data_IF_791122704487
#
_entry.id   IF_791122704487
#
_cell.length_a   1.000
_cell.length_b   1.000
_cell.length_c   1.000
_cell.angle_alpha   90.00
_cell.angle_beta   90.00
_cell.angle_gamma   90.00
#
_symmetry.space_group_name_H-M   'P 1'
#
loop_
_entity.id
_entity.type
_entity.pdbx_description
1 polymer ?
#
# COMPACT_ATOMS: atom_id res chain seq x y z
N UNK A 1 22.25 -3.51 -9.22
CA UNK A 1 21.15 -3.88 -9.31
C UNK A 1 20.49 -4.89 -8.33
N UNK A 2 20.00 -4.64 -7.05
CA UNK A 2 19.33 -5.84 -6.63
C UNK A 2 17.85 -5.84 -6.56
N UNK A 3 17.40 -6.83 -6.96
CA UNK A 3 15.63 -7.15 -7.32
C UNK A 3 15.03 -7.97 -6.95
N UNK A 4 14.02 -7.77 -5.69
CA UNK A 4 13.43 -8.55 -5.34
C UNK A 4 11.42 -8.78 -5.87
N UNK A 5 11.56 -10.18 -5.75
CA UNK A 5 10.46 -10.60 -6.52
C UNK A 5 8.86 -10.36 -6.02
N UNK A 6 7.97 -9.67 -7.15
CA UNK A 6 6.42 -9.06 -6.63
C UNK A 6 5.63 -9.90 -6.85
N UNK A 7 5.68 -10.70 -5.89
CA UNK A 7 4.23 -11.95 -6.26
C UNK A 7 3.60 -11.35 -5.37
N UNK A 8 2.47 -9.98 -5.93
CA UNK A 8 1.52 -9.38 -5.36
C UNK A 8 2.07 -8.38 -4.18
N UNK A 9 2.62 -7.16 -4.49
CA UNK A 9 3.26 -6.25 -3.85
C UNK A 9 1.82 -5.60 -3.40
N UNK A 10 1.10 -5.80 -2.08
CA UNK A 10 0.78 -4.48 -1.52
C UNK A 10 0.80 -4.43 -0.31
N UNK A 11 0.51 -3.39 0.27
CA UNK A 11 -0.07 -3.08 1.61
C UNK A 11 -0.79 -1.69 1.79
N UNK A 12 -2.42 -2.46 2.07
CA UNK A 12 -3.47 -2.44 3.14
C UNK A 12 -3.35 -3.49 3.90
N UNK A 13 -4.26 -3.33 5.46
CA UNK A 13 -4.29 -4.32 6.07
C UNK A 13 -5.06 -5.14 5.37
N UNK A 14 -5.16 -6.48 5.03
CA UNK A 14 -6.41 -7.19 4.55
C UNK A 14 -7.85 -7.53 5.31
N UNK A 15 -7.58 -6.69 6.45
CA UNK A 15 -8.75 -6.76 7.60
C UNK A 15 -9.17 -5.61 8.07
N UNK A 16 -10.23 -5.16 8.45
CA UNK A 16 -10.38 -3.92 9.01
C UNK A 16 -10.45 -4.56 10.58
N UNK A 17 -9.88 -3.93 11.75
CA UNK A 17 -10.40 -4.51 12.95
C UNK A 17 -12.23 -4.82 13.22
N UNK A 18 -12.58 -5.33 13.66
CA UNK A 18 -14.13 -5.48 14.28
C UNK A 18 -14.52 -3.83 14.85
N UNK A 19 -13.43 -3.06 15.55
CA UNK A 19 -13.91 -1.77 15.69
C UNK A 19 -13.69 -1.07 14.47
N UNK A 20 -12.79 -1.20 13.65
CA UNK A 20 -12.76 -0.29 12.72
C UNK A 20 -13.74 -0.66 11.67
N UNK A 21 -14.43 -1.38 11.68
CA UNK A 21 -15.91 -1.65 10.75
C UNK A 21 -17.00 -0.99 11.17
N UNK A 22 -17.27 -0.77 13.00
CA UNK A 22 -18.22 -0.05 13.35
C UNK A 22 -18.24 1.17 13.33
N UNK A 23 -17.39 1.87 12.97
CA UNK A 23 -16.96 3.57 12.93
C UNK A 23 -16.18 3.37 11.73
N UNK A 24 -16.82 3.59 10.36
CA UNK A 24 -16.26 4.06 9.12
C UNK A 24 -15.64 5.70 8.97
N UNK A 25 -14.51 5.87 8.84
CA UNK A 25 -14.22 7.16 8.39
C UNK A 25 -14.77 8.08 7.39
N UNK A 26 -15.56 9.01 7.53
CA UNK A 26 -16.35 9.79 6.45
C UNK A 26 -15.67 10.77 5.96
N UNK A 27 -14.23 10.79 6.44
CA UNK A 27 -13.83 11.86 5.68
C UNK A 27 -12.57 11.65 4.99
N UNK A 28 -12.22 10.43 4.66
CA UNK A 28 -11.31 9.45 3.58
C UNK A 28 -12.85 8.72 2.72
N UNK A 29 -12.65 8.83 1.77
CA UNK A 29 -12.99 8.48 0.49
C UNK A 29 -12.10 7.52 -0.81
N UNK A 30 -11.91 6.48 -1.17
CA UNK A 30 -11.42 5.95 -2.09
C UNK A 30 -12.70 5.15 -3.23
N UNK A 31 -11.81 5.37 -4.20
CA UNK A 31 -12.74 5.14 -5.71
C UNK A 31 -12.07 4.22 -6.39
N UNK A 32 -12.64 3.01 -6.69
CA UNK A 32 -11.91 1.94 -7.50
C UNK A 32 -12.75 2.54 -9.40
N UNK A 33 -11.46 2.27 -10.11
CA UNK A 33 -11.63 2.43 -11.61
C UNK A 33 -13.31 1.92 -12.34
N UNK A 34 -13.45 1.20 -11.86
CA UNK A 34 -14.78 0.72 -12.17
C UNK A 34 -16.53 1.53 -11.66
N UNK A 35 -15.97 2.74 -10.67
CA UNK A 35 -16.78 3.93 -10.20
C UNK A 35 -17.28 3.32 -8.69
N UNK A 36 -16.96 1.81 -8.42
CA UNK A 36 -17.49 1.41 -6.79
C UNK A 36 -16.93 1.47 -5.50
N UNK A 37 -17.03 2.69 -5.09
CA UNK A 37 -16.72 3.11 -3.22
C UNK A 37 -15.81 1.85 -3.22
N UNK A 38 -14.68 2.31 -2.22
CA UNK A 38 -14.29 1.58 -1.34
C UNK A 38 -13.92 1.86 0.09
N UNK A 39 -14.79 1.31 0.67
CA UNK A 39 -14.89 1.67 2.01
C UNK A 39 -13.66 1.55 2.58
N UNK A 40 -13.45 2.77 3.62
CA UNK A 40 -12.05 3.51 4.40
C UNK A 40 -12.25 3.34 5.81
N UNK A 41 -11.24 3.43 6.63
CA UNK A 41 -11.72 3.52 8.22
C UNK A 41 -10.46 4.03 9.14
N UNK A 42 -9.67 4.25 8.27
CA UNK A 42 -8.65 5.39 9.02
C UNK A 42 -7.26 5.41 8.32
N UNK A 43 -6.27 5.87 9.10
CA UNK A 43 -5.42 6.06 8.55
C UNK A 43 -3.98 5.29 10.01
N UNK A 44 -3.23 4.59 9.87
CA UNK A 44 -2.45 3.89 10.50
C UNK A 44 -0.78 4.39 9.86
N UNK A 45 0.47 4.83 10.72
CA UNK A 45 1.48 4.79 10.42
C UNK A 45 1.99 3.09 10.78
N UNK A 46 3.15 3.00 9.66
CA UNK A 46 3.37 2.05 9.31
C UNK A 46 4.92 1.70 9.68
N UNK A 47 6.33 1.16 9.96
CA UNK A 47 7.45 1.03 9.27
C UNK A 47 7.28 -0.32 8.71
N UNK A 48 7.49 -0.44 7.78
CA UNK A 48 7.58 -1.41 6.04
C UNK A 48 9.05 -1.60 6.16
N UNK A 49 9.05 -3.46 6.09
CA UNK A 49 10.94 -3.94 5.72
C UNK A 49 9.98 -4.78 4.82
N UNK A 50 10.13 -4.33 3.68
CA UNK A 50 9.78 -4.42 2.37
C UNK A 50 10.88 -5.51 1.80
N UNK A 51 12.27 -5.76 2.49
CA UNK A 51 13.39 -6.68 1.97
C UNK A 51 14.88 -5.84 0.97
N UNK A 52 14.09 -4.65 0.89
CA UNK A 52 15.25 -3.39 0.89
C UNK A 52 16.18 -2.99 1.48
N UNK A 53 17.17 -1.87 1.52
CA UNK A 53 18.27 -1.67 2.66
C UNK A 53 17.87 -1.05 3.41
N UNK A 54 16.55 -0.48 3.33
CA UNK A 54 15.87 0.62 5.08
C UNK A 54 14.29 -0.12 5.01
N UNK A 55 14.19 0.27 6.11
CA UNK A 55 12.72 0.77 6.17
C UNK A 55 11.62 1.78 6.04
N UNK A 56 10.84 1.94 5.70
CA UNK A 56 10.21 2.63 4.80
C UNK A 56 8.97 2.87 5.76
N UNK A 57 9.12 4.04 6.51
CA UNK A 57 7.92 5.10 7.14
C UNK A 57 6.81 5.83 6.73
N UNK A 58 5.52 4.97 6.76
CA UNK A 58 4.47 5.71 5.68
C UNK A 58 2.97 5.45 6.63
N UNK A 59 2.34 7.13 6.17
CA UNK A 59 0.81 6.70 6.64
C UNK A 59 -0.13 5.97 5.81
N UNK A 60 -0.45 4.83 5.95
CA UNK A 60 -1.61 3.63 5.25
C UNK A 60 -3.23 4.27 5.36
N UNK A 61 -3.59 3.81 4.36
CA UNK A 61 -5.30 4.27 4.57
C UNK A 61 -5.65 2.39 5.09
N UNK A 62 -6.51 2.42 5.70
CA UNK A 62 -7.26 0.72 6.13
C UNK A 62 -8.13 1.06 5.36
N UNK A 63 -8.42 0.24 4.20
CA UNK A 63 -9.64 -0.12 3.55
C UNK A 63 -10.13 -1.90 3.10
N UNK A 64 -11.06 -1.67 2.76
CA UNK A 64 -11.91 -2.90 2.92
C UNK A 64 -11.57 -3.17 1.23
N UNK A 65 -10.35 -4.24 0.95
CA UNK A 65 -10.47 -4.27 -0.10
C UNK A 65 -9.26 -5.89 -0.40
N UNK A 66 -10.03 -6.67 -1.27
CA UNK A 66 -9.75 -8.20 -1.10
C UNK A 66 -7.90 -8.43 -0.87
N UNK A 67 -7.06 -7.36 -1.57
CA UNK A 67 -5.75 -7.44 -1.47
C UNK A 67 -5.04 -5.99 -1.13
N UNK A 68 -3.84 -6.09 -0.25
CA UNK A 68 -3.45 -4.84 0.19
C UNK A 68 -2.82 -3.99 -1.23
N UNK A 69 -2.84 -2.75 -1.46
CA UNK A 69 -2.44 -2.39 -2.62
C UNK A 69 -1.31 -0.92 -2.34
N UNK A 70 -0.12 -1.01 -2.67
CA UNK A 70 0.44 -0.15 -2.68
C UNK A 70 0.16 1.53 -3.22
N UNK A 71 0.07 2.55 -3.12
CA UNK A 71 0.10 3.63 -3.98
C UNK A 71 0.93 4.31 -4.56
N UNK A 72 1.01 4.98 -6.13
CA UNK A 72 1.80 5.09 -6.84
C UNK A 72 2.57 6.41 -6.09
N UNK A 73 1.87 7.14 -5.10
CA UNK A 73 2.30 8.19 -3.93
C UNK A 73 3.46 7.79 -3.15
N UNK A 74 3.60 6.25 -2.39
CA UNK A 74 4.99 5.78 -1.91
C UNK A 74 5.50 4.94 -2.90
N UNK A 75 5.14 5.03 -4.16
CA UNK A 75 6.41 4.59 -4.50
C UNK A 75 7.30 5.38 -5.31
N UNK A 76 6.46 6.40 -5.53
CA UNK A 76 7.48 7.87 -5.90
C UNK A 76 8.46 8.56 -4.50
N UNK A 77 7.21 8.60 -3.49
CA UNK A 77 8.30 9.36 -2.23
C UNK A 77 9.09 8.44 -2.16
N UNK A 78 9.46 6.81 -1.93
CA UNK A 78 10.90 6.46 -1.91
C UNK A 78 11.50 6.25 -2.92
N UNK A 79 11.32 6.82 -4.70
CA UNK A 79 12.02 6.64 -5.27
C UNK A 79 11.86 4.63 -5.79
N UNK A 80 11.16 4.32 -5.73
CA UNK A 80 10.44 3.13 -6.11
C UNK A 80 10.35 2.64 -7.39
N UNK A 81 11.27 1.82 -8.23
CA UNK A 81 10.45 1.10 -9.53
C UNK A 81 10.29 -0.29 -8.92
N UNK A 82 8.83 0.00 -10.20
CA UNK A 82 8.35 -1.58 -10.23
C UNK A 82 8.59 -2.06 -12.20
N UNK A 83 9.31 -3.40 -11.51
CA UNK A 83 9.34 -4.05 -12.81
C UNK A 83 8.39 -4.83 -12.83
N UNK A 84 7.72 -4.77 -13.52
CA UNK A 84 6.60 -5.82 -13.66
C UNK A 84 7.23 -7.07 -14.87
N UNK A 85 7.99 -7.16 -15.43
CA UNK A 85 8.08 -8.59 -16.33
C UNK A 85 8.82 -9.41 -15.62
N UNK A 86 9.57 -9.20 -14.62
CA UNK A 86 10.05 -10.00 -13.96
C UNK A 86 9.37 -10.23 -12.18
N UNK A 87 8.38 -9.54 -11.96
CA UNK A 87 7.97 -9.09 -10.58
C UNK A 87 8.82 -8.49 -9.64
N UNK A 88 9.38 -7.48 -9.75
CA UNK A 88 10.41 -7.50 -8.97
C UNK A 88 10.33 -5.44 -8.31
N UNK A 89 10.49 -5.17 -7.02
CA UNK A 89 10.76 -3.73 -6.60
C UNK A 89 12.23 -3.63 -6.59
N UNK A 90 12.76 -2.06 -7.49
CA UNK A 90 13.73 -1.93 -7.64
C UNK A 90 14.28 -0.24 -6.72
N UNK A 91 14.90 -0.18 -5.87
CA UNK A 91 15.57 1.47 -5.37
C UNK A 91 16.41 1.99 -6.48
N UNK A 92 16.03 3.50 -7.14
CA UNK A 92 16.51 4.26 -8.03
C UNK A 92 17.86 4.59 -7.00
N UNK A 93 18.62 3.87 -6.70
CA UNK A 93 20.22 4.27 -6.55
C UNK A 93 20.66 5.42 -7.55
N UNK A 94 20.65 6.79 -6.95
CA UNK A 94 21.39 7.97 -7.86
C UNK A 94 22.86 7.49 -7.29
#
# INVERSE_FOLDING_TARGET
MRSISLASLALVVPSPSEADRRCPNPGLFLQAVNTSPIATFGTFSLSLDIGLQRLFCWVFVTADLPCATFGADFLATFDLMVDCCHSRLHEQTT
#
